data_IF_879287848741
#
_entry.id   IF_879287848741
#
_cell.length_a   1.000
_cell.length_b   1.000
_cell.length_c   1.000
_cell.angle_alpha   90.00
_cell.angle_beta   90.00
_cell.angle_gamma   90.00
#
_symmetry.space_group_name_H-M   'P 1'
#
loop_
_entity.id
_entity.type
_entity.pdbx_description
1 polymer ?
#
# COMPACT_ATOMS: atom_id res chain seq x y z
N UNK A 1 34.91 -4.40 36.61
CA UNK A 1 35.92 -4.77 35.28
C UNK A 1 37.20 -4.16 35.11
N UNK A 2 37.86 -5.14 34.23
CA UNK A 2 39.09 -4.47 33.99
C UNK A 2 39.09 -3.26 33.22
N UNK A 3 39.66 -1.68 34.09
CA UNK A 3 39.81 -1.12 33.13
C UNK A 3 39.16 -0.54 31.28
N UNK A 4 40.09 -1.19 30.69
CA UNK A 4 40.18 -1.84 29.14
C UNK A 4 38.86 -2.25 28.48
N UNK A 5 37.64 -3.11 29.08
CA UNK A 5 36.59 -3.55 28.98
C UNK A 5 35.91 -2.19 29.02
N UNK A 6 35.86 -1.04 30.29
CA UNK A 6 35.27 0.28 30.43
C UNK A 6 35.17 1.06 29.00
N UNK A 7 36.69 1.23 28.90
CA UNK A 7 36.78 2.05 27.56
C UNK A 7 36.37 1.42 26.54
N UNK A 8 36.77 0.30 26.02
CA UNK A 8 36.37 -0.42 25.16
C UNK A 8 34.24 -0.50 24.68
N UNK A 9 34.20 -0.47 25.80
CA UNK A 9 32.15 0.15 25.81
C UNK A 9 32.02 1.15 25.98
N UNK A 10 32.89 2.06 26.19
CA UNK A 10 32.21 3.76 26.16
C UNK A 10 32.79 3.98 24.29
N UNK A 11 33.48 3.72 24.24
CA UNK A 11 33.97 3.70 22.64
C UNK A 11 33.13 3.29 22.03
N UNK A 12 32.38 1.90 22.23
CA UNK A 12 31.75 1.85 20.97
C UNK A 12 30.34 2.81 21.33
N UNK A 13 29.53 3.07 22.38
CA UNK A 13 28.40 3.95 22.50
C UNK A 13 29.11 5.17 22.45
N UNK A 14 29.66 5.57 21.67
CA UNK A 14 30.68 7.27 21.30
C UNK A 14 29.99 6.56 19.66
N UNK A 15 30.50 5.95 19.00
CA UNK A 15 30.67 5.19 17.81
C UNK A 15 28.88 5.24 17.98
N UNK A 16 28.17 4.65 18.12
CA UNK A 16 27.09 4.15 17.78
C UNK A 16 26.06 5.24 18.05
N UNK A 17 26.54 6.19 18.81
CA UNK A 17 25.45 8.02 19.00
C UNK A 17 25.78 8.84 18.02
N UNK A 18 27.24 8.91 17.27
CA UNK A 18 27.46 9.44 16.17
C UNK A 18 26.61 9.19 15.03
N UNK A 19 26.71 7.77 14.75
CA UNK A 19 26.01 7.10 13.61
C UNK A 19 24.16 7.08 13.89
N UNK A 20 23.86 6.93 14.98
CA UNK A 20 22.40 7.10 15.27
C UNK A 20 22.62 8.79 14.82
N UNK A 21 23.15 9.66 15.19
CA UNK A 21 22.70 10.95 15.48
C UNK A 21 23.02 11.13 13.71
N UNK A 22 23.75 11.26 13.19
CA UNK A 22 23.82 10.74 11.30
C UNK A 22 22.55 10.76 10.73
N UNK A 23 22.06 9.41 10.73
CA UNK A 23 20.50 8.80 10.31
C UNK A 23 19.88 9.10 10.62
N UNK A 24 19.49 10.02 11.30
CA UNK A 24 18.71 11.02 11.98
C UNK A 24 19.07 12.32 11.44
N UNK A 25 19.64 13.00 11.14
CA UNK A 25 20.17 13.90 9.73
C UNK A 25 19.44 13.35 8.66
N UNK A 26 20.04 12.31 8.07
CA UNK A 26 19.47 12.03 6.61
C UNK A 26 18.14 11.89 6.76
N UNK A 27 17.20 10.86 7.72
CA UNK A 27 16.14 10.79 7.92
C UNK A 27 15.50 12.35 7.37
N UNK A 28 15.99 13.18 8.02
CA UNK A 28 15.19 14.71 8.08
C UNK A 28 15.47 15.56 7.25
N UNK A 29 16.56 15.09 6.38
CA UNK A 29 16.97 15.92 4.92
C UNK A 29 15.90 15.18 3.80
N UNK A 30 15.68 13.71 3.78
CA UNK A 30 15.09 12.91 3.31
C UNK A 30 13.29 12.96 2.99
N UNK A 31 12.97 13.37 4.62
CA UNK A 31 11.87 13.93 4.33
C UNK A 31 11.67 15.33 3.70
N UNK A 32 12.35 15.79 3.89
CA UNK A 32 12.13 17.24 3.17
C UNK A 32 12.15 17.17 1.77
N UNK A 33 13.18 16.23 1.36
CA UNK A 33 13.07 15.98 -0.13
C UNK A 33 12.19 14.84 -0.46
N UNK A 34 11.51 14.06 0.40
CA UNK A 34 10.05 13.42 -0.11
C UNK A 34 9.09 14.53 0.10
N UNK A 35 8.94 15.28 0.57
CA UNK A 35 8.10 16.51 0.67
C UNK A 35 7.94 17.25 -0.55
N UNK A 36 9.04 17.70 -0.83
CA UNK A 36 9.34 18.54 -2.09
C UNK A 36 8.83 17.64 -3.59
N UNK A 37 9.63 16.83 -3.75
CA UNK A 37 9.20 15.83 -4.48
C UNK A 37 7.64 15.32 -4.70
N UNK A 38 6.60 15.08 -3.24
CA UNK A 38 5.96 14.73 -3.33
C UNK A 38 4.55 15.94 -3.71
N UNK A 39 4.87 17.04 -3.37
CA UNK A 39 4.65 18.44 -3.78
C UNK A 39 4.30 18.27 -5.08
N UNK A 40 5.58 18.32 -5.73
CA UNK A 40 5.93 18.44 -7.03
C UNK A 40 5.13 17.38 -8.10
N UNK A 41 4.83 15.76 -7.22
CA UNK A 41 4.01 14.71 -8.21
C UNK A 41 2.47 15.25 -7.76
N UNK A 42 2.04 16.06 -6.86
CA UNK A 42 0.75 16.42 -6.47
C UNK A 42 0.29 17.79 -7.12
N UNK A 43 1.30 18.59 -7.55
CA UNK A 43 0.90 20.07 -8.10
C UNK A 43 0.05 19.95 -9.57
N UNK A 44 -1.43 20.17 -10.33
CA UNK A 44 -1.61 19.66 -10.99
C UNK A 44 -1.40 20.36 -12.47
N UNK A 45 -0.79 18.90 -13.01
CA UNK A 45 -1.90 18.97 -15.11
C UNK A 45 -1.34 20.42 -16.14
N UNK A 46 -0.32 20.63 -16.44
CA UNK A 46 -0.20 21.49 -17.41
C UNK A 46 0.73 20.72 -18.61
N UNK A 47 1.03 19.81 -18.83
CA UNK A 47 1.91 19.16 -19.96
C UNK A 47 1.39 17.79 -20.63
N UNK A 48 0.67 17.01 -19.57
CA UNK A 48 0.77 15.72 -20.40
C UNK A 48 1.78 14.41 -20.85
N UNK A 49 3.05 15.35 -20.41
CA UNK A 49 4.81 14.11 -20.31
C UNK A 49 3.84 13.35 -19.79
N UNK A 50 4.27 11.71 -19.93
CA UNK A 50 3.80 10.49 -19.71
C UNK A 50 5.45 10.29 -18.56
N UNK A 51 6.16 10.85 -19.59
CA UNK A 51 7.51 10.77 -19.20
C UNK A 51 8.31 11.16 -17.91
N UNK A 52 7.84 12.22 -17.29
CA UNK A 52 7.76 13.30 -16.25
C UNK A 52 7.28 12.70 -15.09
N UNK A 53 6.06 11.98 -14.94
CA UNK A 53 5.20 10.96 -14.23
C UNK A 53 5.69 9.77 -13.80
N UNK A 54 7.32 8.94 -14.92
CA UNK A 54 7.32 7.94 -14.38
C UNK A 54 8.33 8.50 -13.58
N UNK A 55 9.48 9.62 -14.12
CA UNK A 55 10.97 9.75 -13.05
C UNK A 55 10.32 10.54 -11.58
N UNK A 56 9.14 10.93 -11.85
CA UNK A 56 8.69 11.58 -10.27
C UNK A 56 8.34 10.36 -9.41
N UNK A 57 8.04 9.15 -10.29
CA UNK A 57 7.39 7.83 -9.07
C UNK A 57 8.53 7.41 -8.87
N UNK A 58 9.39 6.99 -9.98
CA UNK A 58 10.59 6.77 -9.49
C UNK A 58 11.64 7.39 -8.51
N UNK A 59 11.64 8.33 -8.62
CA UNK A 59 12.37 9.15 -7.25
C UNK A 59 12.12 9.95 -6.13
N UNK A 60 10.76 9.27 -6.19
CA UNK A 60 9.57 9.24 -4.72
C UNK A 60 9.46 8.24 -4.27
N UNK A 61 9.76 6.74 -4.84
CA UNK A 61 9.58 4.92 -4.38
C UNK A 61 11.73 5.22 -4.25
N UNK A 62 12.24 6.01 -4.92
CA UNK A 62 13.49 5.64 -4.55
C UNK A 62 14.20 6.43 -3.26
N UNK A 63 13.47 7.91 -3.20
CA UNK A 63 13.66 8.39 -1.38
C UNK A 63 12.78 7.65 -0.40
N UNK A 64 11.88 6.98 -0.31
CA UNK A 64 11.37 6.35 0.54
C UNK A 64 11.90 5.05 0.60
N UNK A 65 12.70 4.63 -0.55
CA UNK A 65 13.34 3.91 -0.22
C UNK A 65 14.74 3.49 0.79
N UNK A 66 15.16 4.78 0.10
CA UNK A 66 16.70 5.61 1.28
C UNK A 66 16.64 5.82 2.60
N UNK A 67 15.23 6.52 2.72
CA UNK A 67 14.67 7.27 4.17
C UNK A 67 14.37 5.72 4.97
N UNK A 68 13.72 4.69 4.68
CA UNK A 68 13.52 3.64 5.43
C UNK A 68 14.80 2.79 5.89
N UNK A 69 16.01 2.74 4.78
CA UNK A 69 17.28 1.96 5.30
C UNK A 69 17.76 3.21 6.02
N UNK A 70 17.90 4.39 6.41
CA UNK A 70 18.26 5.39 7.35
C UNK A 70 17.34 4.74 8.53
N UNK A 71 15.98 4.72 8.58
CA UNK A 71 15.23 4.46 9.63
C UNK A 71 15.64 2.81 10.32
N UNK A 72 15.81 1.94 9.52
CA UNK A 72 16.16 0.67 10.11
C UNK A 72 17.85 0.78 10.86
N UNK A 73 18.59 1.63 10.14
CA UNK A 73 20.21 2.16 10.40
C UNK A 73 19.74 2.59 11.65
N UNK A 74 19.22 3.61 11.92
CA UNK A 74 19.06 4.21 13.03
C UNK A 74 18.26 3.51 14.24
N UNK A 75 17.65 2.72 14.10
CA UNK A 75 17.19 1.87 15.23
C UNK A 75 18.07 0.79 15.14
N UNK A 76 18.45 0.01 14.82
CA UNK A 76 19.57 -0.71 14.66
C UNK A 76 20.59 -0.29 15.69
N UNK A 77 21.17 1.09 15.50
CA UNK A 77 22.14 1.87 16.43
C UNK A 77 22.01 2.39 17.55
N UNK A 78 20.23 2.92 17.46
CA UNK A 78 19.46 3.33 19.05
C UNK A 78 19.72 1.74 19.65
N UNK A 79 19.68 0.47 19.22
CA UNK A 79 19.62 -1.04 19.95
C UNK A 79 20.85 -1.19 20.37
N UNK A 80 21.91 -0.90 19.71
CA UNK A 80 23.40 -1.34 20.05
C UNK A 80 23.77 -0.35 21.55
N UNK A 81 23.18 1.07 21.42
CA UNK A 81 23.49 2.01 22.21
C UNK A 81 22.60 1.44 23.59
N UNK A 82 20.97 0.66 23.20
CA UNK A 82 20.42 0.29 24.54
C UNK A 82 20.62 -0.65 24.95
N UNK A 83 21.40 -1.95 24.45
CA UNK A 83 21.97 -3.17 24.75
C UNK A 83 23.70 -2.60 25.88
N UNK A 84 24.05 -1.50 25.46
CA UNK A 84 25.57 -0.97 26.01
C UNK A 84 24.73 -0.53 27.32
N UNK A 85 24.03 0.04 27.40
CA UNK A 85 23.06 0.28 28.37
C UNK A 85 22.66 -0.28 29.35
N UNK A 86 21.97 -1.79 29.12
CA UNK A 86 21.24 -2.36 29.81
C UNK A 86 22.30 -3.18 30.49
N UNK A 87 23.60 -4.02 29.16
CA UNK A 87 24.88 -4.52 29.78
C UNK A 87 25.38 -3.91 31.11
N UNK A 88 25.32 -2.11 30.91
CA UNK A 88 25.64 -1.45 32.03
C UNK A 88 24.88 -1.38 33.19
N UNK A 89 23.77 -1.63 32.96
CA UNK A 89 22.20 -1.74 34.20
C UNK A 89 21.86 -3.44 34.40
N UNK A 90 22.29 -4.32 33.88
CA UNK A 90 22.06 -5.56 34.49
C UNK A 90 23.13 -6.20 35.41
N UNK A 91 24.15 -5.01 36.08
CA UNK A 91 24.27 -5.11 37.15
C UNK A 91 23.47 -4.55 38.51
N UNK A 92 22.71 -3.61 37.85
CA UNK A 92 21.98 -2.70 38.88
C UNK A 92 20.50 -2.52 38.87
N UNK A 93 19.15 -3.48 39.12
CA UNK A 93 17.86 -3.52 39.25
C UNK A 93 17.20 -4.22 37.91
N UNK A 94 16.86 -5.66 38.25
CA UNK A 94 15.96 -6.31 37.96
C UNK A 94 14.47 -5.30 37.77
N UNK A 95 13.92 -5.06 36.73
CA UNK A 95 12.46 -4.89 37.01
C UNK A 95 11.80 -3.65 36.85
N UNK A 96 12.03 -2.91 35.57
CA UNK A 96 10.77 -1.89 35.35
C UNK A 96 9.79 -2.02 34.30
N UNK A 97 8.40 -2.55 35.04
CA UNK A 97 7.30 -3.17 34.14
C UNK A 97 6.62 -2.10 34.10
N UNK A 98 5.97 -1.40 33.41
CA UNK A 98 5.70 0.10 32.92
C UNK A 98 4.24 -0.06 32.72
N UNK A 99 2.93 0.40 33.02
CA UNK A 99 1.43 0.11 33.18
C UNK A 99 0.80 0.22 31.38
N UNK A 100 0.25 -0.98 31.98
CA UNK A 100 -0.33 -1.14 30.50
C UNK A 100 -1.28 -0.20 30.01
N UNK A 101 -1.78 0.20 28.82
CA UNK A 101 -3.04 1.04 28.62
C UNK A 101 -4.31 0.65 29.41
N UNK A 102 -4.87 1.04 30.00
CA UNK A 102 -6.20 0.67 30.13
C UNK A 102 -7.59 1.02 29.17
N UNK A 103 -7.76 -0.39 29.42
CA UNK A 103 -8.66 -0.46 28.23
C UNK A 103 -10.29 0.18 29.04
N UNK A 104 -10.31 0.98 27.97
CA UNK A 104 -12.01 1.26 27.93
C UNK A 104 -12.98 -0.06 27.66
N UNK A 105 -13.27 -0.57 29.08
CA UNK A 105 -14.33 -1.58 29.07
C UNK A 105 -15.50 -0.69 28.70
N UNK A 106 -16.40 -1.68 27.47
CA UNK A 106 -17.97 -1.32 27.29
C UNK A 106 -18.58 -2.33 27.46
N UNK A 107 -19.59 -2.20 27.98
CA UNK A 107 -20.29 -3.49 28.10
C UNK A 107 -21.03 -3.65 27.46
N UNK A 108 -21.18 -5.07 27.20
CA UNK A 108 -22.14 -5.37 26.11
C UNK A 108 -23.54 -5.12 25.94
N UNK A 109 -24.03 -4.90 27.06
CA UNK A 109 -25.47 -5.33 27.28
C UNK A 109 -26.14 -3.74 27.66
N UNK A 110 -25.48 -2.40 28.55
CA UNK A 110 -25.78 -1.00 28.04
C UNK A 110 -24.93 -0.45 27.27
N UNK A 111 -23.67 -0.61 26.44
CA UNK A 111 -22.64 -0.13 25.51
C UNK A 111 -22.32 1.00 26.72
N UNK A 112 -22.69 1.48 27.77
CA UNK A 112 -22.00 2.61 28.26
C UNK A 112 -20.26 1.63 28.84
N UNK A 113 -19.67 2.69 28.87
CA UNK A 113 -17.71 2.65 29.35
C UNK A 113 -17.88 2.39 31.14
N UNK A 114 -16.87 1.91 31.43
CA UNK A 114 -16.64 1.85 32.47
C UNK A 114 -16.97 0.38 33.19
N UNK A 115 -17.58 -0.52 32.94
CA UNK A 115 -17.87 -1.06 33.65
C UNK A 115 -17.90 -2.43 32.15
N UNK A 116 -18.31 -4.31 32.72
CA UNK A 116 -18.55 -5.38 31.64
C UNK A 116 -19.63 -5.72 32.14
N UNK A 117 -20.33 -6.16 30.92
CA UNK A 117 -21.59 -6.92 30.86
C UNK A 117 -21.68 -7.66 32.37
N UNK A 118 -21.21 -8.43 33.09
CA UNK A 118 -21.13 -8.96 33.97
C UNK A 118 -21.34 -8.13 35.47
N UNK A 119 -20.94 -6.72 35.63
CA UNK A 119 -21.25 -5.82 36.51
C UNK A 119 -22.47 -4.83 36.13
N UNK A 120 -23.35 -5.23 34.98
CA UNK A 120 -24.25 -4.19 34.52
C UNK A 120 -25.81 -3.95 35.37
N UNK A 121 -26.18 -3.55 35.73
CA UNK A 121 -27.46 -3.16 36.58
C UNK A 121 -28.63 -3.04 35.73
N UNK A 122 -28.40 -2.55 34.31
CA UNK A 122 -29.61 -2.19 33.49
C UNK A 122 -30.03 -2.84 32.45
N UNK A 123 -30.93 -2.97 31.98
CA UNK A 123 -31.37 -3.96 31.20
C UNK A 123 -30.85 -3.70 29.63
N UNK A 124 -30.90 -4.73 28.67
CA UNK A 124 -30.29 -5.15 27.56
C UNK A 124 -30.58 -3.93 26.81
N UNK A 125 -29.79 -3.07 26.12
CA UNK A 125 -30.14 -2.25 25.45
C UNK A 125 -29.56 -1.97 23.96
N UNK A 126 -30.56 -1.62 22.99
CA UNK A 126 -30.02 -1.90 21.57
C UNK A 126 -28.44 -0.83 21.21
N UNK A 127 -27.26 -1.10 21.01
CA UNK A 127 -26.29 -0.40 21.05
C UNK A 127 -26.50 0.83 19.11
N UNK A 128 -27.59 0.92 18.82
CA UNK A 128 -27.99 2.06 18.01
C UNK A 128 -28.71 2.58 18.55
N UNK A 129 -30.25 2.32 18.43
CA UNK A 129 -31.20 3.69 19.36
C UNK A 129 -31.16 3.64 21.44
N UNK A 130 -30.40 2.68 21.84
CA UNK A 130 -29.85 2.91 22.95
C UNK A 130 -31.53 2.30 23.97
N UNK A 131 -32.14 2.22 23.36
CA UNK A 131 -33.70 1.67 23.85
C UNK A 131 -33.56 0.09 24.52
N UNK A 132 -34.57 -0.40 25.59
CA UNK A 132 -34.62 -1.64 25.74
C UNK A 132 -35.64 -2.53 24.79
N UNK A 133 -35.44 -3.76 25.18
CA UNK A 133 -36.80 -4.69 24.61
C UNK A 133 -36.84 -5.17 23.06
N UNK A 134 -35.33 -5.10 22.68
CA UNK A 134 -35.28 -5.21 21.20
C UNK A 134 -33.86 -6.10 20.74
N UNK A 135 -33.54 -6.82 19.94
CA UNK A 135 -32.26 -7.15 19.20
C UNK A 135 -31.91 -6.37 18.10
N UNK A 136 -30.24 -6.41 18.09
CA UNK A 136 -29.60 -5.26 16.65
C UNK A 136 -30.31 -6.29 15.75
N UNK A 137 -30.66 -5.38 14.77
CA UNK A 137 -31.07 -5.34 13.31
C UNK A 137 -32.93 -5.60 13.09
N UNK A 138 -33.50 -5.48 14.50
CA UNK A 138 -34.97 -6.00 14.80
C UNK A 138 -35.79 -5.00 14.44
N UNK A 139 -36.95 -5.20 13.51
CA UNK A 139 -37.94 -4.34 12.72
C UNK A 139 -38.74 -3.02 14.00
N UNK A 140 -38.52 -3.64 15.56
CA UNK A 140 -38.51 -3.09 16.23
C UNK A 140 -37.41 -1.27 16.84
N UNK A 141 -36.81 -1.63 16.38
CA UNK A 141 -35.49 -0.61 16.25
C UNK A 141 -36.17 0.40 15.37
N UNK A 142 -36.43 1.96 16.14
CA UNK A 142 -36.22 3.26 15.37
C UNK A 142 -35.32 3.29 14.22
N UNK A 143 -34.03 2.71 14.24
CA UNK A 143 -33.19 2.46 13.15
C UNK A 143 -33.31 1.92 11.82
N UNK A 144 -34.30 0.81 12.08
CA UNK A 144 -34.29 -0.44 10.99
C UNK A 144 -34.84 -0.23 9.84
N UNK A 145 -34.10 -0.21 9.07
CA UNK A 145 -34.33 -0.19 7.78
C UNK A 145 -33.44 -1.50 6.67
N UNK A 146 -34.30 -2.19 5.77
CA UNK A 146 -33.13 -2.73 5.10
C UNK A 146 -32.83 -2.24 4.09
N UNK A 147 -31.59 -2.45 3.68
CA UNK A 147 -30.50 -2.00 2.87
C UNK A 147 -30.28 -3.06 1.68
N UNK A 148 -30.79 -2.23 0.55
CA UNK A 148 -30.27 -3.47 -0.78
C UNK A 148 -29.48 -3.42 -1.32
N UNK A 149 -28.37 -1.97 -0.92
CA UNK A 149 -27.47 -1.32 -2.05
C UNK A 149 -26.11 -1.69 -0.60
N UNK A 150 -26.47 -2.61 0.25
CA UNK A 150 -25.32 -2.89 1.14
C UNK A 150 -24.36 -4.29 1.07
N UNK A 151 -23.35 -4.01 0.73
CA UNK A 151 -22.24 -5.81 1.00
C UNK A 151 -22.01 -5.64 2.49
N UNK A 152 -22.38 -5.90 3.32
CA UNK A 152 -21.83 -6.58 4.79
C UNK A 152 -20.94 -7.13 4.32
N UNK A 153 -19.74 -7.64 4.95
CA UNK A 153 -18.36 -8.22 4.94
C UNK A 153 -17.62 -8.53 6.10
N UNK A 154 -17.28 -9.53 6.53
CA UNK A 154 -16.39 -9.56 7.51
C UNK A 154 -15.45 -10.90 7.49
N UNK A 155 -14.13 -11.34 7.94
CA UNK A 155 -14.06 -13.02 8.80
C UNK A 155 -13.06 -13.20 7.61
N UNK A 156 -12.73 -14.38 7.38
CA UNK A 156 -11.30 -14.97 6.49
C UNK A 156 -12.17 -15.09 5.38
N UNK A 157 -13.21 -15.65 5.35
CA UNK A 157 -13.88 -16.38 3.80
C UNK A 157 -14.53 -15.27 3.21
N UNK A 158 -14.36 -13.93 3.73
CA UNK A 158 -14.75 -13.05 2.38
C UNK A 158 -14.06 -12.03 2.02
N UNK A 159 -13.91 -12.14 0.32
CA UNK A 159 -12.54 -11.76 -0.36
C UNK A 159 -12.39 -10.13 0.26
N UNK A 160 -13.57 -9.49 0.67
CA UNK A 160 -13.29 -8.09 0.62
C UNK A 160 -12.70 -7.45 2.13
N UNK A 161 -13.16 -8.40 3.17
CA UNK A 161 -12.33 -8.41 4.34
C UNK A 161 -10.67 -8.28 4.14
N UNK A 162 -10.15 -7.95 5.29
CA UNK A 162 -8.73 -7.31 5.68
C UNK A 162 -7.99 -8.80 5.88
N UNK A 163 -9.31 -9.85 6.77
CA UNK A 163 -8.60 -11.18 7.26
C UNK A 163 -8.79 -12.19 6.24
N UNK A 164 -9.34 -11.86 5.12
CA UNK A 164 -8.91 -12.89 3.90
C UNK A 164 -7.62 -13.31 3.49
N UNK A 165 -7.37 -14.50 3.87
CA UNK A 165 -5.76 -15.18 3.23
C UNK A 165 -5.33 -14.63 1.77
N UNK A 166 -4.59 -13.92 1.54
CA UNK A 166 -3.91 -13.70 0.08
C UNK A 166 -2.57 -13.30 0.23
N UNK A 167 -1.94 -13.74 -0.66
CA UNK A 167 -0.48 -13.10 -0.68
C UNK A 167 -0.73 -12.16 -1.57
N UNK A 168 0.47 -10.81 -0.70
CA UNK A 168 0.54 -9.48 -1.37
C UNK A 168 1.98 -9.51 -1.17
N UNK A 169 2.51 -8.65 -2.01
CA UNK A 169 3.74 -7.68 -1.93
C UNK A 169 3.47 -6.43 -1.84
N UNK A 170 3.49 -6.55 -0.62
CA UNK A 170 3.41 -4.45 -0.12
C UNK A 170 4.56 -4.05 0.52
N UNK A 171 5.08 -3.21 0.51
CA UNK A 171 6.64 -2.62 0.60
C UNK A 171 7.57 -3.07 0.63
N UNK A 172 8.01 -4.36 -0.67
CA UNK A 172 8.90 -5.09 -1.23
C UNK A 172 8.71 -6.34 -0.24
N UNK A 173 8.00 -6.37 0.93
CA UNK A 173 7.31 -7.32 1.56
C UNK A 173 6.39 -8.21 1.44
N UNK A 174 6.15 -9.99 1.46
CA UNK A 174 5.35 -10.61 0.91
C UNK A 174 4.53 -10.52 2.66
N UNK A 175 2.84 -10.37 2.26
CA UNK A 175 1.97 -11.04 3.63
C UNK A 175 1.12 -12.22 2.89
N UNK A 176 0.80 -12.48 4.07
CA UNK A 176 -0.45 -13.41 4.26
C UNK A 176 -1.66 -13.47 3.95
N UNK A 177 -1.82 -11.29 4.70
CA UNK A 177 -3.35 -11.11 3.92
C UNK A 177 -2.64 -8.99 4.22
N UNK A 178 -4.22 -8.52 4.31
CA UNK A 178 -4.12 -7.29 4.12
C UNK A 178 -4.09 -7.10 5.78
N UNK A 179 -4.80 -7.64 6.51
CA UNK A 179 -4.48 -7.41 8.13
C UNK A 179 -2.40 -7.65 8.58
N UNK A 180 -1.93 -8.76 7.97
CA UNK A 180 -0.50 -9.23 8.42
C UNK A 180 0.14 -7.29 7.69
N UNK A 181 -0.34 -7.33 6.09
CA UNK A 181 0.34 -5.66 6.09
C UNK A 181 0.12 -4.58 6.71
N UNK A 182 -0.64 -4.63 7.13
CA UNK A 182 -1.18 -3.22 7.99
C UNK A 182 -0.70 -3.41 9.30
N UNK A 183 -0.37 -4.37 9.97
CA UNK A 183 -0.32 -4.61 11.27
C UNK A 183 1.45 -4.53 11.07
N UNK A 184 1.98 -5.07 9.81
CA UNK A 184 3.22 -4.77 10.26
C UNK A 184 3.84 -3.35 9.63
N UNK A 185 2.87 -2.89 8.90
CA UNK A 185 3.53 -1.31 8.66
C UNK A 185 3.28 -0.40 9.70
N UNK A 186 2.05 -1.11 10.94
CA UNK A 186 2.01 -0.29 12.03
C UNK A 186 3.06 -0.29 13.27
N UNK A 187 3.57 -1.30 13.46
CA UNK A 187 4.80 -1.93 14.03
C UNK A 187 6.03 -1.59 13.80
N UNK A 188 6.54 -1.94 11.96
CA UNK A 188 7.54 -0.86 11.55
C UNK A 188 7.58 0.81 12.05
N UNK A 189 6.45 1.43 11.49
CA UNK A 189 5.91 2.80 11.72
C UNK A 189 6.57 3.81 13.28
N UNK A 190 6.15 2.69 13.95
CA UNK A 190 5.86 2.86 15.80
C UNK A 190 6.88 2.10 16.35
N UNK A 191 8.32 1.84 15.65
CA UNK A 191 9.71 1.35 15.73
C UNK A 191 9.64 0.35 16.60
N UNK A 192 8.65 -0.97 16.59
CA UNK A 192 8.26 -2.25 17.03
C UNK A 192 8.97 -2.80 15.98
N UNK A 193 9.87 -3.49 16.09
CA UNK A 193 10.66 -4.33 14.80
C UNK A 193 10.39 -6.11 15.40
N UNK A 194 10.51 -6.14 16.48
CA UNK A 194 9.78 -7.35 17.17
C UNK A 194 8.67 -7.95 17.44
N UNK A 195 7.58 -7.03 17.55
CA UNK A 195 6.15 -7.03 16.62
C UNK A 195 6.46 -7.48 15.41
N UNK A 196 6.62 -6.59 14.59
CA UNK A 196 7.04 -6.58 12.84
C UNK A 196 7.00 -8.09 12.56
N UNK A 197 8.44 -8.59 12.84
CA UNK A 197 9.17 -9.76 12.75
C UNK A 197 8.11 -10.81 13.10
N UNK A 198 7.55 -10.82 14.45
CA UNK A 198 6.16 -11.79 14.95
C UNK A 198 4.91 -11.65 14.11
N UNK A 199 4.59 -10.40 13.27
CA UNK A 199 3.52 -10.01 12.57
C UNK A 199 4.04 -11.18 11.12
N UNK A 200 5.10 -11.22 10.82
CA UNK A 200 5.48 -11.58 9.59
C UNK A 200 5.08 -13.26 9.59
N UNK A 201 5.76 -13.47 10.97
CA UNK A 201 5.43 -15.25 11.08
C UNK A 201 4.31 -15.55 11.40
N UNK A 202 3.51 -14.65 11.72
CA UNK A 202 2.29 -15.38 12.18
C UNK A 202 1.21 -16.11 11.41
N UNK A 203 0.44 -17.38 11.83
CA UNK A 203 0.02 -18.50 10.98
C UNK A 203 -1.44 -17.86 10.11
N UNK A 204 -2.46 -16.59 10.79
CA UNK A 204 -3.74 -15.90 10.43
C UNK A 204 -3.77 -14.45 10.70
N UNK A 205 -4.72 -13.85 10.36
CA UNK A 205 -4.82 -12.54 10.19
C UNK A 205 -5.28 -12.07 11.53
N UNK A 206 -5.55 -12.98 12.48
CA UNK A 206 -6.31 -12.79 13.60
C UNK A 206 -5.34 -12.92 14.50
N UNK A 207 -3.93 -13.58 14.88
CA UNK A 207 -2.74 -14.14 15.17
C UNK A 207 -1.92 -12.36 14.64
N UNK A 208 -1.60 -12.47 13.82
CA UNK A 208 -1.06 -10.82 12.96
C UNK A 208 -1.84 -9.60 13.64
N UNK A 209 -3.21 -9.49 14.00
CA UNK A 209 -3.35 -8.29 14.40
C UNK A 209 -3.64 -8.35 16.51
N UNK A 210 -3.58 -9.77 16.79
CA UNK A 210 -3.63 -9.56 18.02
C UNK A 210 -2.42 -9.39 18.72
N UNK A 211 -0.83 -9.40 17.84
CA UNK A 211 0.19 -8.80 18.08
C UNK A 211 0.34 -7.52 17.67
N UNK A 212 -0.25 -6.83 16.66
CA UNK A 212 -0.40 -5.37 16.22
C UNK A 212 -1.18 -4.66 17.33
N UNK A 213 -2.02 -5.08 17.97
CA UNK A 213 -2.97 -4.51 19.07
C UNK A 213 -2.43 -4.43 20.26
N UNK A 214 -1.08 -4.95 20.45
CA UNK A 214 -0.08 -4.46 21.83
C UNK A 214 0.88 -3.29 21.21
N UNK A 215 0.99 -2.91 20.01
CA UNK A 215 2.04 -2.38 19.64
C UNK A 215 1.52 -0.52 20.24
N UNK A 216 2.48 -0.02 21.26
CA UNK A 216 2.10 0.93 21.22
C UNK A 216 1.75 2.18 19.89
N UNK A 217 1.13 2.55 19.70
CA UNK A 217 0.54 4.08 18.73
C UNK A 217 1.38 5.26 19.00
N UNK A 218 2.29 5.73 17.94
CA UNK A 218 2.35 7.16 18.01
C UNK A 218 1.70 8.03 17.02
N UNK A 219 2.15 9.45 17.51
CA UNK A 219 1.10 10.76 16.84
C UNK A 219 1.90 10.49 14.66
N UNK A 220 1.94 9.87 14.50
CA UNK A 220 2.73 9.68 12.98
C UNK A 220 1.91 8.32 12.67
N UNK A 221 1.62 7.63 12.79
CA UNK A 221 0.67 6.48 12.90
C UNK A 221 -1.05 6.46 12.72
N UNK A 222 -1.12 7.50 13.55
CA UNK A 222 -2.30 8.02 14.08
C UNK A 222 -2.71 8.74 12.41
N UNK A 223 -2.14 9.91 12.22
CA UNK A 223 -2.05 10.43 10.56
C UNK A 223 -1.87 9.52 9.56
N UNK A 224 -1.37 9.16 9.89
CA UNK A 224 -0.71 7.99 8.34
C UNK A 224 -1.50 6.69 8.13
N UNK A 225 -2.51 5.79 9.10
CA UNK A 225 -2.81 5.11 9.28
C UNK A 225 -4.02 4.95 8.02
N UNK A 226 -5.10 5.63 7.72
CA UNK A 226 -5.75 5.61 6.99
C UNK A 226 -4.80 5.23 5.73
N UNK A 227 -4.16 6.50 4.96
CA UNK A 227 -3.06 6.05 3.66
C UNK A 227 -2.49 4.77 3.19
N UNK A 228 -2.08 4.41 4.50
CA UNK A 228 -1.26 2.93 4.72
C UNK A 228 -2.68 2.02 4.33
N UNK A 229 -3.88 1.91 4.67
CA UNK A 229 -4.60 0.80 4.42
C UNK A 229 -5.34 1.21 3.27
N UNK A 230 -5.62 2.63 2.32
CA UNK A 230 -5.75 2.77 1.11
C UNK A 230 -4.81 2.45 0.05
N UNK A 231 -3.48 2.45 0.66
CA UNK A 231 -2.55 1.88 -0.63
C UNK A 231 -2.30 0.28 -0.03
N UNK A 232 -2.36 -0.21 1.17
CA UNK A 232 -3.29 -2.17 0.88
C UNK A 232 -4.09 -2.52 -0.04
N UNK A 233 -4.90 -1.54 0.23
CA UNK A 233 -6.22 -1.87 -0.58
C UNK A 233 -6.14 -1.77 -1.97
N UNK A 234 -5.92 -1.04 -2.23
CA UNK A 234 -5.01 -0.67 -3.65
C UNK A 234 -4.49 -1.19 -4.55
N UNK A 235 -3.16 -2.64 -3.64
CA UNK A 235 -2.39 -3.02 -4.00
C UNK A 235 -3.67 -4.73 -4.04
N UNK A 236 -4.30 -4.94 -3.36
CA UNK A 236 -5.09 -5.83 -3.46
C UNK A 236 -5.62 -6.04 -4.08
N UNK A 237 -6.27 -4.98 -4.66
CA UNK A 237 -6.87 -4.64 -6.00
C UNK A 237 -6.31 -5.23 -7.32
N UNK A 238 -4.69 -5.10 -7.04
CA UNK A 238 -4.32 -4.68 -8.51
C UNK A 238 -3.43 -6.77 -8.39
N UNK A 239 -3.19 -7.08 -7.38
CA UNK A 239 -2.67 -8.16 -7.20
C UNK A 239 -3.66 -9.75 -6.98
N UNK A 240 -4.88 -9.24 -6.29
CA UNK A 240 -5.47 -10.48 -6.03
C UNK A 240 -6.92 -10.81 -7.26
N UNK A 241 -6.78 -10.65 -8.16
CA UNK A 241 -7.82 -10.82 -9.47
C UNK A 241 -9.23 -10.95 -8.57
N UNK A 242 -9.63 -12.08 -7.78
CA UNK A 242 -11.04 -12.31 -7.15
C UNK A 242 -11.66 -11.02 -6.10
N UNK A 243 -10.81 -10.16 -5.28
CA UNK A 243 -10.86 -9.08 -5.54
C UNK A 243 -11.20 -7.70 -6.31
N UNK A 244 -10.41 -7.73 -7.40
CA UNK A 244 -10.99 -7.30 -8.45
C UNK A 244 -12.18 -7.13 -8.63
N UNK A 245 -12.68 -8.92 -9.37
CA UNK A 245 -13.63 -8.64 -10.30
C UNK A 245 -14.91 -8.51 -9.34
N UNK A 246 -14.57 -9.06 -7.86
CA UNK A 246 -15.68 -8.76 -6.80
C UNK A 246 -16.13 -6.93 -7.26
N UNK A 247 -15.27 -6.10 -7.29
CA UNK A 247 -15.38 -4.95 -7.45
C UNK A 247 -15.90 -4.36 -8.62
N UNK A 248 -15.78 -5.38 -9.45
CA UNK A 248 -16.29 -4.97 -10.90
C UNK A 248 -17.59 -5.18 -11.09
N UNK A 249 -18.40 -7.17 -10.48
CA UNK A 249 -19.54 -7.15 -10.57
C UNK A 249 -20.73 -6.39 -9.67
N UNK A 250 -20.18 -6.06 -8.51
CA UNK A 250 -20.78 -4.80 -7.54
C UNK A 250 -21.76 -3.76 -8.66
N UNK A 251 -22.75 -3.39 -8.10
CA UNK A 251 -23.58 -2.56 -8.68
C UNK A 251 -23.18 -1.15 -8.64
N UNK A 252 -23.42 0.00 -9.46
CA UNK A 252 -23.39 1.52 -8.96
C UNK A 252 -23.93 2.02 -7.73
N UNK A 253 -23.03 2.60 -7.19
CA UNK A 253 -23.80 3.37 -5.55
C UNK A 253 -23.85 1.99 -4.45
N UNK A 254 -22.98 1.56 -4.92
CA UNK A 254 -23.12 -0.21 -3.72
C UNK A 254 -22.38 0.58 -2.81
N UNK A 255 -22.67 0.33 -1.02
CA UNK A 255 -22.22 0.42 0.17
C UNK A 255 -21.28 -0.76 0.72
N UNK A 256 -19.93 -0.78 0.51
CA UNK A 256 -19.45 -1.70 1.69
C UNK A 256 -19.25 -1.21 3.11
N UNK A 257 -19.57 -2.68 3.47
CA UNK A 257 -19.82 -2.48 5.32
C UNK A 257 -19.21 -3.72 5.95
N UNK A 258 -18.07 -2.90 6.41
CA UNK A 258 -17.53 -3.65 7.60
C UNK A 258 -17.70 -3.95 8.80
N UNK A 259 -18.50 -5.68 8.82
CA UNK A 259 -19.80 -5.59 9.51
C UNK A 259 -18.45 -6.55 10.65
N UNK A 260 -18.43 -5.61 11.69
CA UNK A 260 -17.57 -5.79 12.78
C UNK A 260 -17.87 -4.91 13.97
N UNK A 261 -17.75 -5.42 15.48
CA UNK A 261 -17.84 -4.02 15.92
C UNK A 261 -16.75 -3.06 16.39
N UNK A 262 -16.05 -3.03 15.57
CA UNK A 262 -14.83 -2.20 15.38
C UNK A 262 -15.43 -0.72 15.11
N UNK A 263 -15.69 0.39 16.12
CA UNK A 263 -16.39 1.68 15.74
C UNK A 263 -15.57 2.81 15.15
N UNK A 264 -14.18 2.23 14.63
CA UNK A 264 -13.15 2.74 13.22
C UNK A 264 -13.76 2.27 12.01
N UNK A 265 -13.12 1.49 11.63
CA UNK A 265 -12.86 0.56 10.49
C UNK A 265 -14.10 0.16 9.89
N UNK A 266 -14.82 -0.41 10.85
CA UNK A 266 -16.34 -1.24 11.00
C UNK A 266 -17.45 -0.34 11.00
N UNK A 267 -18.89 -0.50 10.95
CA UNK A 267 -19.88 -0.15 11.05
C UNK A 267 -20.33 -0.38 12.69
N UNK A 268 -19.30 -1.03 13.47
CA UNK A 268 -19.68 -1.05 14.87
C UNK A 268 -20.86 -2.37 15.17
N UNK A 269 -21.46 -3.01 14.10
CA UNK A 269 -22.72 -4.01 14.56
C UNK A 269 -21.79 -5.26 13.69
N UNK A 270 -22.59 -6.30 13.76
CA UNK A 270 -22.30 -7.81 13.27
C UNK A 270 -23.06 -7.56 11.89
N UNK A 271 -23.13 -8.55 10.99
CA UNK A 271 -23.74 -8.45 9.78
C UNK A 271 -25.13 -8.51 9.67
N UNK A 272 -25.83 -9.06 10.58
CA UNK A 272 -27.32 -8.77 10.52
C UNK A 272 -27.91 -7.36 11.00
N UNK A 273 -27.12 -6.98 12.29
CA UNK A 273 -27.03 -5.05 12.53
C UNK A 273 -26.96 -4.82 11.07
N UNK A 274 -25.79 -4.52 10.86
CA UNK A 274 -24.98 -3.66 9.50
C UNK A 274 -26.47 -3.73 7.93
N UNK A 275 -26.97 -4.73 7.67
CA UNK A 275 -28.48 -5.32 6.48
C UNK A 275 -29.28 -4.38 7.16
N UNK A 276 -29.51 -4.53 8.43
CA UNK A 276 -30.74 -4.45 8.87
C UNK A 276 -31.10 -2.37 9.51
N UNK A 277 -29.77 -2.20 9.18
CA UNK A 277 -29.80 -0.75 10.37
C UNK A 277 -29.35 0.41 9.11
N UNK A 278 -30.41 1.49 9.01
CA UNK A 278 -29.76 2.83 8.72
C UNK A 278 -28.31 3.00 8.50
N UNK A 279 -27.77 3.29 7.21
CA UNK A 279 -26.66 3.35 7.28
C UNK A 279 -26.10 5.07 7.90
N UNK A 280 -26.58 6.07 7.91
CA UNK A 280 -26.59 6.82 8.78
C UNK A 280 -26.26 6.71 10.14
N UNK A 281 -27.16 5.59 10.80
CA UNK A 281 -27.13 5.75 12.42
C UNK A 281 -26.11 4.52 13.09
N UNK A 282 -25.32 3.79 12.26
CA UNK A 282 -24.39 2.98 12.29
C UNK A 282 -23.67 3.33 13.20
N UNK A 283 -22.94 2.94 14.29
CA UNK A 283 -22.18 3.32 15.48
C UNK A 283 -20.86 3.78 14.79
N UNK A 284 -20.31 2.86 14.05
CA UNK A 284 -18.79 2.97 13.28
C UNK A 284 -18.70 3.71 12.23
N UNK A 285 -17.90 4.40 12.22
CA UNK A 285 -17.49 5.11 10.94
C UNK A 285 -17.14 4.32 9.23
N UNK A 286 -17.24 3.17 9.51
CA UNK A 286 -16.93 1.85 8.41
C UNK A 286 -15.71 2.71 7.19
N UNK A 287 -14.38 2.86 7.67
CA UNK A 287 -13.72 3.78 6.95
C UNK A 287 -13.03 2.56 6.02
N UNK A 288 -13.35 1.40 6.07
CA UNK A 288 -12.18 0.17 5.36
C UNK A 288 -13.49 0.43 4.02
N UNK A 289 -14.99 -0.01 4.80
CA UNK A 289 -15.89 0.32 3.84
C UNK A 289 -15.72 1.38 2.74
N UNK A 290 -15.75 2.49 3.15
CA UNK A 290 -15.42 3.29 2.28
C UNK A 290 -13.74 3.97 1.21
N UNK A 291 -13.04 3.20 1.75
CA UNK A 291 -11.70 2.94 0.74
C UNK A 291 -11.99 1.74 0.51
N UNK A 292 -12.65 0.65 0.00
CA UNK A 292 -12.82 -0.10 -1.01
C UNK A 292 -13.62 0.51 -2.01
N UNK A 293 -14.70 1.41 -1.34
CA UNK A 293 -15.87 2.36 -2.44
C UNK A 293 -14.82 2.56 -3.50
N UNK A 294 -13.68 3.98 -2.75
CA UNK A 294 -13.07 4.94 -3.81
C UNK A 294 -11.85 4.02 -4.39
N UNK A 295 -12.13 2.64 -4.07
CA UNK A 295 -10.86 1.82 -4.83
C UNK A 295 -11.78 1.56 -6.20
N UNK A 296 -13.52 0.80 -5.68
CA UNK A 296 -14.16 0.68 -6.72
C UNK A 296 -14.64 1.40 -7.57
N UNK A 297 -14.62 2.45 -7.25
CA UNK A 297 -15.12 3.46 -8.06
C UNK A 297 -13.66 3.82 -9.20
N UNK A 298 -12.96 4.03 -8.63
CA UNK A 298 -11.11 3.86 -9.73
C UNK A 298 -11.53 3.28 -10.81
N UNK A 299 -11.66 1.83 -10.47
CA UNK A 299 -11.28 0.67 -11.50
C UNK A 299 -12.62 0.72 -12.77
N UNK A 300 -14.00 1.48 -12.13
CA UNK A 300 -14.93 1.92 -13.30
C UNK A 300 -14.59 2.66 -13.83
N UNK A 301 -14.00 3.75 -13.61
CA UNK A 301 -13.68 5.08 -14.63
C UNK A 301 -12.62 4.47 -15.30
N UNK A 302 -11.56 3.68 -15.21
CA UNK A 302 -10.45 3.08 -15.96
C UNK A 302 -11.06 2.29 -17.50
N UNK A 303 -12.00 1.34 -16.49
CA UNK A 303 -13.37 0.56 -17.37
C UNK A 303 -13.75 1.48 -18.85
N UNK A 304 -14.27 2.81 -18.26
CA UNK A 304 -14.72 3.70 -19.14
C UNK A 304 -13.77 4.25 -20.12
N UNK A 305 -12.76 4.61 -19.50
CA UNK A 305 -11.50 5.18 -20.58
C UNK A 305 -11.21 4.29 -21.35
N UNK A 306 -10.97 3.08 -21.14
CA UNK A 306 -10.14 1.73 -21.85
C UNK A 306 -11.30 1.56 -23.10
N UNK A 307 -12.84 1.70 -22.22
CA UNK A 307 -14.03 1.60 -23.80
C UNK A 307 -14.08 2.51 -24.69
N UNK A 308 -13.78 3.76 -23.71
CA UNK A 308 -14.19 4.80 -24.61
C UNK A 308 -12.69 5.12 -25.90
N UNK A 309 -11.77 4.38 -26.07
CA UNK A 309 -10.15 4.19 -26.78
C UNK A 309 -10.37 3.08 -27.15
N UNK A 310 -11.33 2.42 -27.54
CA UNK A 310 -11.84 1.17 -28.60
C UNK A 310 -12.45 2.03 -29.86
N UNK A 311 -12.08 1.64 -30.96
CA UNK A 311 -13.02 2.56 -32.07
C UNK A 311 -14.18 1.82 -32.07
N UNK A 312 -15.36 1.98 -31.52
CA UNK A 312 -16.53 1.63 -32.40
C UNK A 312 -16.21 1.20 -33.48
N UNK A 313 -16.43 -0.18 -34.02
CA UNK A 313 -17.17 -0.48 -35.27
C UNK A 313 -18.56 -0.36 -35.82
N UNK A 314 -18.61 1.09 -35.91
CA UNK A 314 -19.98 1.23 -36.39
C UNK A 314 -20.18 0.51 -37.71
N UNK A 315 -20.82 -0.31 -37.88
CA UNK A 315 -21.23 -0.64 -39.40
C UNK A 315 -21.52 0.92 -40.00
N UNK A 316 -21.17 1.46 -41.01
CA UNK A 316 -20.90 2.57 -41.63
C UNK A 316 -20.87 2.16 -43.48
N UNK A 317 -21.45 2.07 -43.48
CA UNK A 317 -21.98 1.89 -45.59
C UNK A 317 -20.45 2.64 -46.15
N UNK A 318 -19.91 1.94 -47.07
CA UNK A 318 -19.06 2.39 -47.79
C UNK A 318 -18.68 3.85 -48.58
N UNK A 319 -17.77 4.53 -48.11
CA UNK A 319 -17.46 5.55 -49.42
C UNK A 319 -15.86 5.62 -49.62
N UNK A 320 -15.93 4.97 -51.27
CA UNK A 320 -14.68 5.23 -51.60
C UNK A 320 -13.74 6.58 -51.54
N UNK A 321 -12.36 6.15 -51.26
CA UNK A 321 -11.31 6.60 -51.96
C UNK A 321 -10.71 8.02 -51.32
N UNK A 322 -9.50 8.16 -50.56
CA UNK A 322 -8.29 8.85 -51.66
C UNK A 322 -7.02 7.62 -50.30
N UNK A 323 -6.24 7.42 -51.48
CA UNK A 323 -4.73 6.57 -51.06
C UNK A 323 -3.52 7.36 -51.20
N UNK A 324 -3.94 8.01 -50.45
CA UNK A 324 -2.57 8.56 -50.29
C UNK A 324 -1.43 8.61 -48.84
N UNK A 325 -1.92 7.90 -48.19
CA UNK A 325 -0.78 7.79 -46.66
C UNK A 325 -0.67 6.20 -46.57
N UNK A 326 -0.34 5.57 -47.54
CA UNK A 326 0.64 4.15 -47.53
C UNK A 326 1.67 3.98 -47.73
N UNK A 327 2.56 5.03 -48.98
CA UNK A 327 3.73 4.32 -49.93
C UNK A 327 4.96 5.02 -49.23
N UNK A 328 4.98 5.55 -48.13
CA UNK A 328 6.22 6.27 -47.70
C UNK A 328 7.33 4.52 -47.92
N UNK A 329 6.98 3.49 -47.00
CA UNK A 329 7.75 2.33 -46.73
C UNK A 329 8.19 1.67 -47.98
N UNK A 330 7.08 1.81 -48.98
CA UNK A 330 7.45 0.90 -50.17
C UNK A 330 8.65 2.02 -51.10
N UNK A 331 8.14 3.10 -51.24
CA UNK A 331 9.27 4.03 -51.79
C UNK A 331 10.50 3.94 -51.33
N UNK A 332 10.73 4.09 -49.63
CA UNK A 332 12.05 4.06 -49.35
C UNK A 332 12.61 2.37 -49.89
N UNK A 333 11.67 1.20 -50.49
CA UNK A 333 12.73 -0.42 -51.04
C UNK A 333 12.85 0.08 -51.78
N UNK A 334 12.02 0.61 -52.54
CA UNK A 334 12.30 0.50 -54.16
C UNK A 334 14.14 2.06 -54.35
N UNK A 335 13.69 2.98 -53.29
CA UNK A 335 15.27 3.62 -53.28
C UNK A 335 16.50 2.91 -53.20
N UNK A 336 16.54 1.92 -52.65
CA UNK A 336 17.47 1.01 -51.82
C UNK A 336 18.15 0.04 -53.08
N UNK A 337 16.80 -0.59 -53.62
CA UNK A 337 16.80 -1.52 -54.86
C UNK A 337 17.58 -1.00 -56.40
N UNK A 338 17.24 0.69 -56.30
CA UNK A 338 17.72 0.84 -57.58
C UNK A 338 19.63 1.30 -57.30
N UNK A 339 19.98 1.66 -55.97
CA UNK A 339 21.69 1.79 -56.06
C UNK A 339 22.81 1.06 -56.10
N UNK A 340 21.78 -0.44 -56.05
CA UNK A 340 22.85 -1.95 -56.50
C UNK A 340 22.39 -2.22 -57.91
N UNK A 341 21.79 -1.45 -58.59
CA UNK A 341 21.56 -2.08 -59.93
C UNK A 341 22.23 -1.27 -60.93
N UNK A 342 22.71 -0.19 -60.46
CA UNK A 342 23.36 0.84 -61.69
C UNK A 342 24.77 0.88 -61.34
N UNK A 343 25.35 -0.45 -60.68
CA UNK A 343 27.02 -0.31 -60.88
C UNK A 343 27.63 -2.09 -61.84
N UNK A 344 26.63 -2.43 -62.94
CA UNK A 344 27.05 -3.26 -63.76
C UNK A 344 26.85 -3.77 -64.79
N UNK A 345 27.82 -3.71 -66.05
CA UNK A 345 27.81 -3.44 -67.71
C UNK A 345 27.77 -2.22 -68.15
N UNK A 346 29.00 -2.00 -68.95
CA UNK A 346 30.33 -2.64 -69.57
C UNK A 346 30.25 -2.00 -71.01
N UNK A 347 31.92 -1.57 -71.62
CA UNK A 347 32.10 -1.39 -72.69
C UNK A 347 32.76 -0.17 -72.82
N UNK A 348 34.35 0.33 -73.49
CA UNK A 348 35.12 -0.66 -74.05
C UNK A 348 36.82 0.12 -74.26
N UNK A 349 37.49 -0.31 -74.59
CA UNK A 349 38.61 -0.16 -75.10
C UNK A 349 39.67 1.08 -74.51
N UNK A 350 41.12 0.44 -74.80
CA UNK A 350 42.49 1.31 -75.04
C UNK A 350 43.32 1.18 -73.47
N UNK A 351 44.12 0.42 -73.46
CA UNK A 351 45.29 0.34 -74.10
C UNK A 351 46.31 0.92 -73.30
N UNK A 352 47.69 0.26 -73.71
CA UNK A 352 49.10 0.52 -73.00
C UNK A 352 49.34 0.22 -71.28
N UNK A 353 49.80 -0.57 -71.07
CA UNK A 353 51.00 -0.93 -70.69
C UNK A 353 52.06 -0.10 -69.41
N UNK A 354 52.65 -0.79 -68.76
CA UNK A 354 53.95 -2.02 -68.45
C UNK A 354 53.97 -1.95 -67.29
N UNK A 355 54.52 -3.60 -66.69
CA UNK A 355 55.52 -3.55 -65.90
C UNK A 355 54.88 -4.13 -64.13
N UNK A 356 54.96 -4.80 -63.98
CA UNK A 356 56.09 -5.99 -63.18
C UNK A 356 56.69 -5.85 -61.94
N UNK A 357 56.78 -6.07 -60.84
CA UNK A 357 56.17 -6.29 -59.93
C UNK A 357 56.97 -6.77 -58.91
N UNK A 358 57.41 -6.87 -57.18
CA UNK A 358 57.93 -7.70 -56.33
C UNK A 358 58.43 -6.56 -55.14
N UNK A 359 58.43 -6.80 -53.99
CA UNK A 359 58.64 -7.72 -53.12
C UNK A 359 58.59 -7.40 -51.63
N UNK A 360 58.43 -8.26 -50.73
CA UNK A 360 58.72 -8.26 -49.34
C UNK A 360 60.04 -8.03 -49.03
N UNK A 361 60.07 -6.94 -47.67
CA UNK A 361 61.17 -6.07 -47.13
C UNK A 361 60.90 -6.07 -45.57
N UNK A 362 61.42 -6.19 -44.81
CA UNK A 362 61.50 -6.65 -43.35
C UNK A 362 62.02 -4.53 -42.90
N UNK A 363 61.44 -4.15 -41.99
CA UNK A 363 62.44 -2.95 -40.94
C UNK A 363 61.65 -3.06 -40.03
#
# INVERSE_FOLDING_TARGET
>A
MSSDNVMQLAKRLDHSEIYFKKACLQIVMLNDKLSSASRRYRMPHTSGRRSFRYSLRLRLAAIEGLRNVYYEYAMIKAQEMQQVRRDSEEEEEEGHVMPKPQRNLTCTQCWDTGHTRNFCKTEPRCKVCKTPGHKLGDSRCSSYQIQESVIAFNGENNILSNFYPCELNIFGVQHKSAEHAFQYAKSLRCGDLEAAKSIQEAKDALSAKRIGDKVRINEQWTESCENVMSEIIENKCVQVERFREKLRSVKKNTLFAESTFNDKWGTGLDKAGTENTKASDWPGQNLLGHIIGKVAQKIRKRKKSDQWSQPKQSSRQQKKHSTTQKNIAEMLRSLRANTDAESGSGCDASSETDSEPEESGKG
#
